data_IF_929549748222
#
_entry.id   IF_929549748222
#
_cell.length_a   1.000
_cell.length_b   1.000
_cell.length_c   1.000
_cell.angle_alpha   90.00
_cell.angle_beta   90.00
_cell.angle_gamma   90.00
#
_symmetry.space_group_name_H-M   'P 1'
#
loop_
_entity.id
_entity.type
_entity.pdbx_description
1 polymer ?
#
# COMPACT_ATOMS: atom_id res chain seq x y z
N UNK A 1 0.35 -12.27 7.11
CA UNK A 1 -0.32 -13.15 6.46
C UNK A 1 -1.57 -12.54 6.14
N UNK A 2 -2.14 -12.19 6.82
CA UNK A 2 -3.65 -11.55 6.81
C UNK A 2 -4.39 -11.27 5.45
N UNK A 3 -3.15 -9.61 4.96
CA UNK A 3 -3.74 -9.06 3.48
C UNK A 3 -3.70 -10.54 2.47
N UNK A 4 -2.68 -11.17 2.04
CA UNK A 4 -2.41 -12.15 0.96
C UNK A 4 -3.49 -13.25 1.65
N UNK A 5 -3.98 -13.68 2.72
CA UNK A 5 -4.76 -14.42 2.38
C UNK A 5 -6.39 -13.70 2.30
N UNK A 6 -6.44 -12.86 2.31
CA UNK A 6 -7.92 -12.33 2.17
C UNK A 6 -7.95 -11.95 0.40
N UNK A 7 -6.48 -11.95 0.19
CA UNK A 7 -6.87 -11.77 -1.82
C UNK A 7 -6.66 -12.82 -2.09
N UNK A 8 -6.14 -13.90 -1.38
CA UNK A 8 -6.14 -15.62 -2.30
C UNK A 8 -7.84 -16.43 -1.94
N UNK A 9 -8.20 -15.21 -0.84
CA UNK A 9 -9.80 -15.61 -0.56
C UNK A 9 -10.71 -15.07 -1.65
N UNK A 10 -10.28 -13.70 -1.65
CA UNK A 10 -11.48 -13.04 -2.81
C UNK A 10 -10.92 -13.41 -4.40
N UNK A 11 -9.49 -14.31 -4.65
CA UNK A 11 -9.51 -15.08 -5.62
C UNK A 11 -10.15 -16.38 -5.94
N UNK A 12 -10.94 -16.75 -4.61
CA UNK A 12 -11.46 -18.43 -4.26
C UNK A 12 -13.48 -17.21 -4.67
N UNK A 13 -13.36 -16.24 -4.77
CA UNK A 13 -14.89 -16.09 -4.73
C UNK A 13 -15.66 -15.30 -3.68
N UNK A 14 -14.65 -15.13 -2.33
CA UNK A 14 -15.35 -14.75 -1.06
C UNK A 14 -15.58 -13.08 -1.43
N UNK A 15 -16.36 -12.39 -0.95
CA UNK A 15 -16.95 -10.79 -0.78
C UNK A 15 -17.39 -10.57 -0.01
N UNK A 16 -16.70 -11.61 1.14
CA UNK A 16 -17.07 -10.58 2.84
C UNK A 16 -15.73 -11.04 3.62
N UNK A 17 -15.17 -10.34 4.13
CA UNK A 17 -14.42 -10.09 5.18
C UNK A 17 -14.31 -9.36 6.33
N UNK A 18 -14.33 -9.97 7.17
CA UNK A 18 -14.07 -9.26 9.01
C UNK A 18 -12.54 -8.65 9.32
N UNK A 19 -12.87 -7.46 9.74
CA UNK A 19 -11.03 -6.65 10.15
C UNK A 19 -11.39 -5.97 11.31
N UNK A 20 -10.33 -5.49 11.72
CA UNK A 20 -10.53 -4.45 12.74
C UNK A 20 -9.66 -3.07 12.36
N UNK A 21 -10.15 -1.76 12.75
CA UNK A 21 -9.55 -0.96 12.91
C UNK A 21 -7.98 -0.48 13.69
N UNK A 22 -7.36 -0.47 12.78
CA UNK A 22 -5.98 -0.40 13.32
C UNK A 22 -5.25 -1.64 13.90
N UNK A 23 -5.92 -2.83 13.43
CA UNK A 23 -6.06 -4.31 13.48
C UNK A 23 -5.32 -4.62 14.87
N UNK A 24 -6.88 -4.15 15.60
CA UNK A 24 -6.99 -4.19 17.01
C UNK A 24 -7.60 -5.57 16.90
N UNK A 25 -7.33 -6.18 19.11
CA UNK A 25 -7.71 -7.85 19.30
C UNK A 25 -6.53 -8.40 19.37
N UNK A 26 -7.22 -9.59 19.44
CA UNK A 26 -6.04 -10.64 19.56
C UNK A 26 -6.22 -11.67 20.43
N UNK A 27 -5.87 -13.01 21.02
CA UNK A 27 -6.31 -14.01 21.77
C UNK A 27 -5.69 -13.83 23.34
N UNK A 28 -6.68 -14.12 24.39
CA UNK A 28 -6.29 -13.71 25.52
C UNK A 28 -5.18 -15.11 26.23
N UNK A 29 -5.82 -16.16 25.43
CA UNK A 29 -5.27 -17.30 25.89
C UNK A 29 -4.22 -17.67 24.89
N UNK A 30 -3.80 -16.65 23.75
CA UNK A 30 -2.59 -17.41 22.88
C UNK A 30 -1.45 -16.03 23.19
N UNK A 31 -0.55 -15.76 24.03
CA UNK A 31 -0.04 -14.29 24.35
C UNK A 31 0.81 -14.34 23.22
N UNK A 32 1.07 -13.37 22.86
CA UNK A 32 1.76 -12.86 20.93
C UNK A 32 0.40 -12.83 20.09
N UNK A 33 -0.21 -13.46 20.16
CA UNK A 33 -1.00 -13.89 18.87
C UNK A 33 -1.51 -12.36 18.22
N UNK A 34 -1.36 -12.74 17.27
CA UNK A 34 -1.39 -10.63 16.30
C UNK A 34 -2.83 -10.92 16.50
N UNK A 35 -3.39 -9.36 16.36
CA UNK A 35 -4.88 -9.23 16.06
C UNK A 35 -5.69 -9.16 15.13
N UNK A 36 -6.66 -8.72 14.71
CA UNK A 36 -7.07 -8.71 13.26
C UNK A 36 -6.36 -8.55 12.45
N UNK A 37 -6.69 -8.81 11.05
CA UNK A 37 -6.00 -7.84 9.65
C UNK A 37 -6.84 -6.01 9.77
N UNK A 38 -5.82 -5.23 9.35
CA UNK A 38 -6.12 -3.73 9.92
C UNK A 38 -7.49 -3.72 8.72
N UNK A 39 -8.41 -2.75 9.22
CA UNK A 39 -9.34 -2.81 8.07
C UNK A 39 -8.80 -1.96 7.13
N UNK A 40 -8.32 -0.65 7.51
CA UNK A 40 -7.78 0.35 6.53
C UNK A 40 -7.05 0.16 5.34
N UNK A 41 -6.10 -1.06 5.98
CA UNK A 41 -5.23 -1.81 4.59
C UNK A 41 -5.82 -2.70 4.09
N UNK A 42 -6.84 -3.59 4.14
CA UNK A 42 -7.70 -3.96 3.70
C UNK A 42 -8.63 -3.02 2.88
N UNK A 43 -9.25 -2.20 2.86
CA UNK A 43 -9.62 -1.06 2.01
C UNK A 43 -9.09 -0.54 1.01
N UNK A 44 -7.58 -0.34 1.61
CA UNK A 44 -7.19 0.22 0.97
C UNK A 44 -6.31 -0.45 -0.66
N UNK A 45 -6.02 -1.84 0.19
CA UNK A 45 -5.45 -2.76 -0.81
C UNK A 45 -6.91 -3.13 -2.26
N UNK A 46 -7.92 -3.49 -1.30
CA UNK A 46 -8.95 -3.25 -2.33
C UNK A 46 -9.28 -2.24 -3.52
N UNK A 47 -9.21 -1.07 -3.16
CA UNK A 47 -9.15 -0.16 -3.79
C UNK A 47 -8.15 0.35 -4.58
N UNK A 48 -7.18 0.23 -4.17
CA UNK A 48 -5.53 0.11 -5.41
C UNK A 48 -5.87 -1.07 -6.35
N UNK A 49 -6.31 -2.32 -6.19
CA UNK A 49 -6.83 -3.28 -6.96
C UNK A 49 -8.21 -2.86 -8.13
N UNK A 50 -8.91 -1.88 -7.43
CA UNK A 50 -9.91 -1.51 -8.57
C UNK A 50 -11.18 -2.14 -8.04
N UNK A 51 -11.12 -2.39 -6.78
CA UNK A 51 -12.37 -3.06 -6.06
C UNK A 51 -13.16 -1.94 -5.50
N UNK A 52 -14.60 -1.69 -5.05
CA UNK A 52 -15.28 -0.44 -4.75
C UNK A 52 -15.57 -1.74 -3.06
N UNK A 53 -15.47 -1.11 -2.34
CA UNK A 53 -15.64 -1.47 -0.99
C UNK A 53 -16.46 -0.54 -0.61
N UNK A 54 -16.73 0.48 -0.74
CA UNK A 54 -18.32 1.46 -0.16
C UNK A 54 -17.17 2.12 1.24
N UNK A 55 -16.00 2.10 1.67
CA UNK A 55 -15.59 2.46 3.01
C UNK A 55 -14.88 3.62 2.44
N UNK A 56 -15.18 4.99 3.19
CA UNK A 56 -14.20 6.12 3.13
C UNK A 56 -13.05 6.20 3.90
N UNK A 57 -11.90 6.20 3.08
CA UNK A 57 -10.95 5.61 2.92
C UNK A 57 -10.30 6.48 4.26
N UNK A 58 -10.36 7.86 3.43
CA UNK A 58 -9.77 8.91 4.19
C UNK A 58 -10.00 9.56 5.97
N UNK A 59 -11.73 9.22 5.69
CA UNK A 59 -12.08 8.76 7.28
C UNK A 59 -11.92 7.91 7.94
N UNK A 60 -11.54 7.08 7.32
CA UNK A 60 -11.58 5.63 8.42
C UNK A 60 -9.55 5.92 8.55
N UNK A 61 -8.95 6.32 8.08
CA UNK A 61 -7.50 6.61 8.58
C UNK A 61 -7.41 8.00 9.21
N UNK A 62 -8.25 8.53 9.39
CA UNK A 62 -8.47 10.03 10.23
C UNK A 62 -8.49 9.45 12.24
N UNK A 63 -9.50 8.04 11.71
CA UNK A 63 -10.47 8.01 12.70
C UNK A 63 -8.57 6.40 13.77
N UNK A 64 -8.25 5.95 12.61
CA UNK A 64 -7.19 4.86 12.99
C UNK A 64 -5.85 5.41 13.42
N UNK A 65 -5.09 6.61 12.86
CA UNK A 65 -4.57 7.74 13.75
C UNK A 65 -4.84 7.95 15.11
N UNK A 66 -5.52 7.82 15.69
CA UNK A 66 -6.06 8.20 16.94
C UNK A 66 -6.42 7.05 17.66
N UNK A 67 -6.14 5.84 17.60
CA UNK A 67 -6.36 4.49 18.11
C UNK A 67 -5.15 4.52 19.07
N UNK A 68 -3.75 4.97 18.70
CA UNK A 68 -2.94 4.48 19.70
C UNK A 68 -3.04 5.22 21.16
N UNK A 69 -3.69 6.44 21.10
CA UNK A 69 -4.07 7.30 21.91
C UNK A 69 -5.06 6.98 22.93
N UNK A 70 -6.31 6.26 22.00
CA UNK A 70 -7.33 5.67 22.76
C UNK A 70 -6.74 4.13 23.76
N UNK A 71 -6.08 3.40 22.91
CA UNK A 71 -5.92 2.35 23.75
C UNK A 71 -4.71 2.20 24.40
N UNK A 72 -3.91 3.03 24.64
CA UNK A 72 -2.66 3.44 24.97
C UNK A 72 -1.37 2.66 24.99
N UNK A 73 -1.36 1.83 23.59
CA UNK A 73 -0.06 1.37 22.87
C UNK A 73 -0.10 1.51 21.30
N UNK A 74 0.75 1.32 20.75
CA UNK A 74 0.78 1.69 19.20
C UNK A 74 0.15 0.67 18.52
N UNK A 75 -0.54 0.45 17.30
CA UNK A 75 -1.21 -0.36 16.73
C UNK A 75 -0.45 -0.78 15.58
N UNK A 76 -0.99 -1.90 14.91
CA UNK A 76 0.13 -2.46 13.46
C UNK A 76 -0.26 -1.60 12.17
N UNK A 77 -1.58 -1.09 12.58
CA UNK A 77 -1.89 -0.54 10.60
C UNK A 77 -0.79 0.08 9.94
N UNK A 78 -0.43 -0.12 8.91
CA UNK A 78 0.42 0.19 8.03
C UNK A 78 0.21 1.37 7.19
N UNK A 79 -1.19 1.24 6.74
CA UNK A 79 -1.83 2.49 6.07
C UNK A 79 -1.91 3.24 6.97
N UNK A 80 -2.31 3.50 8.06
CA UNK A 80 -2.34 4.88 8.79
C UNK A 80 -1.18 5.58 8.63
N UNK A 81 0.06 4.46 8.90
CA UNK A 81 1.20 5.06 9.37
C UNK A 81 1.93 5.91 7.96
N UNK A 82 1.77 5.07 6.99
CA UNK A 82 2.40 5.63 5.66
C UNK A 82 1.58 6.90 4.90
N UNK A 83 0.64 6.57 5.16
CA UNK A 83 -0.67 7.20 4.42
C UNK A 83 -1.06 6.07 2.95
N UNK A 84 -2.05 6.48 2.09
CA UNK A 84 -2.52 5.79 1.22
C UNK A 84 -1.50 5.95 0.03
N UNK A 85 -1.53 4.86 -0.94
CA UNK A 85 -0.55 4.95 -1.98
C UNK A 85 -0.39 5.84 -3.22
N UNK A 86 -2.00 6.74 -2.98
CA UNK A 86 -1.96 8.21 -3.39
C UNK A 86 -1.28 9.22 -3.03
N UNK A 87 -0.65 8.98 -1.76
CA UNK A 87 -0.30 10.04 -0.97
C UNK A 87 1.21 10.46 -1.44
N UNK A 88 1.64 11.86 -2.03
CA UNK A 88 2.78 12.37 -2.45
C UNK A 88 3.42 13.28 -1.72
N UNK A 89 4.98 13.32 -1.58
CA UNK A 89 5.47 14.40 -0.59
C UNK A 89 5.83 15.04 -1.60
N UNK A 90 6.38 16.51 -1.22
CA UNK A 90 7.53 17.52 -1.89
C UNK A 90 8.83 17.08 -2.39
N UNK A 91 8.61 17.13 -3.94
CA UNK A 91 10.03 17.18 -4.57
C UNK A 91 10.82 17.97 -3.50
N UNK A 92 12.34 17.11 -3.02
CA UNK A 92 13.58 17.75 -2.16
C UNK A 92 14.12 18.69 -3.14
N UNK A 93 14.87 19.78 -2.22
CA UNK A 93 15.66 20.53 -3.14
C UNK A 93 16.72 20.01 -3.59
N UNK A 94 16.90 20.40 -4.79
CA UNK A 94 18.31 19.99 -5.58
C UNK A 94 17.64 18.99 -6.41
N UNK A 95 16.90 17.66 -5.93
CA UNK A 95 16.44 17.09 -7.43
C UNK A 95 16.59 17.52 -8.25
N UNK A 96 15.69 18.98 -9.00
CA UNK A 96 15.78 19.52 -10.07
C UNK A 96 16.98 19.78 -10.88
N UNK A 97 17.93 20.29 -9.75
CA UNK A 97 19.51 20.65 -10.02
C UNK A 97 20.87 19.48 -10.54
N UNK A 98 20.10 18.13 -10.33
CA UNK A 98 21.03 16.70 -10.76
C UNK A 98 20.64 16.68 -11.71
N UNK A 99 21.94 16.77 -12.26
CA UNK A 99 21.52 16.83 -14.22
C UNK A 99 21.37 15.46 -14.65
N UNK A 100 20.88 14.83 -15.75
CA UNK A 100 20.18 13.42 -16.17
C UNK A 100 21.77 12.53 -17.01
N UNK A 101 22.05 13.18 -16.96
CA UNK A 101 24.01 12.87 -17.50
C UNK A 101 24.87 11.72 -16.01
N UNK A 102 24.68 12.58 -15.31
CA UNK A 102 25.26 11.76 -13.95
C UNK A 102 25.16 10.12 -14.31
N UNK A 103 24.24 9.84 -14.09
CA UNK A 103 24.03 8.39 -14.11
C UNK A 103 24.90 7.39 -15.30
N UNK A 104 24.91 8.17 -16.37
CA UNK A 104 25.51 6.88 -17.71
C UNK A 104 27.11 7.24 -17.69
N UNK A 105 27.94 8.02 -16.77
CA UNK A 105 29.31 8.15 -17.03
C UNK A 105 30.36 6.91 -16.63
N UNK A 106 29.09 6.10 -16.23
CA UNK A 106 30.05 4.84 -14.93
C UNK A 106 29.79 3.86 -15.68
N UNK A 107 28.86 3.55 -16.86
CA UNK A 107 28.78 2.39 -17.04
C UNK A 107 28.49 2.26 -18.56
N UNK A 108 29.94 2.08 -18.96
CA UNK A 108 30.04 1.57 -20.51
C UNK A 108 28.91 0.18 -20.82
N UNK A 109 27.87 0.38 -21.19
CA UNK A 109 26.88 -0.59 -22.28
C UNK A 109 27.50 -0.05 -23.46
N UNK A 110 27.20 -1.20 -24.19
CA UNK A 110 28.14 -0.32 -25.54
C UNK A 110 26.54 -0.33 -26.29
N UNK A 111 26.51 0.62 -26.91
CA UNK A 111 25.68 0.86 -28.27
C UNK A 111 25.11 -0.36 -28.83
N UNK A 112 23.40 -0.27 -28.98
CA UNK A 112 22.74 -0.91 -29.46
C UNK A 112 21.46 0.29 -30.65
N UNK A 113 21.95 0.36 -31.54
CA UNK A 113 20.95 1.60 -32.32
C UNK A 113 19.52 1.40 -32.24
N UNK A 114 18.38 1.91 -32.18
CA UNK A 114 17.55 1.80 -32.22
C UNK A 114 16.50 1.39 -33.48
N UNK A 115 16.16 0.10 -33.71
CA UNK A 115 15.24 0.15 -35.32
C UNK A 115 13.96 0.48 -34.89
N UNK A 116 13.71 1.26 -35.59
CA UNK A 116 12.45 1.86 -35.55
C UNK A 116 11.03 0.81 -36.12
N UNK A 117 10.00 0.81 -35.31
CA UNK A 117 8.51 -0.17 -35.80
C UNK A 117 7.86 0.95 -36.61
N UNK A 118 8.22 0.55 -37.84
CA UNK A 118 6.45 1.05 -38.64
C UNK A 118 6.00 0.31 -38.41
N UNK A 119 4.71 0.67 -37.80
CA UNK A 119 3.30 0.34 -38.39
C UNK A 119 2.80 0.27 -39.70
N UNK A 120 2.45 -1.45 -40.32
CA UNK A 120 0.88 -1.29 -40.82
C UNK A 120 0.30 -2.65 -41.27
N UNK A 121 -1.32 -2.62 -41.04
CA UNK A 121 -2.03 -3.81 -41.79
C UNK A 121 -1.34 -3.50 -42.82
N UNK A 122 -2.06 -4.46 -43.79
CA UNK A 122 -3.15 -6.20 -43.89
C UNK A 122 -2.72 -7.48 -44.32
#
# INVERSE_FOLDING_TARGET
>A
MGLANALAALEAGIDRFDASLGGLGGCPFAPGASGNVCTEDLVHMFEAMGYRTGVNLEALLAQARRMPEIVGHDVPGQVMKAGPSSRRYPVPDGVHSREPQQRLAGVGCLAGSPASPVLRGT
#
